data_IF_441794247426
#
_entry.id   IF_441794247426
#
_cell.length_a   1.000
_cell.length_b   1.000
_cell.length_c   1.000
_cell.angle_alpha   90.00
_cell.angle_beta   90.00
_cell.angle_gamma   90.00
#
_symmetry.space_group_name_H-M   'P 1'
#
loop_
_entity.id
_entity.type
_entity.pdbx_description
1 polymer ?
#
# COMPACT_ATOMS: atom_id res chain seq x y z
N UNK A 1 -17.92 16.97 -0.51
CA UNK A 1 -16.13 17.76 -0.40
C UNK A 1 -15.63 17.78 0.85
N UNK A 2 -15.33 16.87 1.77
CA UNK A 2 -15.03 16.64 2.53
C UNK A 2 -14.34 16.04 3.27
N UNK A 3 -13.21 14.61 2.33
CA UNK A 3 -12.45 13.94 2.42
C UNK A 3 -10.69 14.49 2.27
N UNK A 4 -10.87 14.77 1.15
CA UNK A 4 -9.32 15.79 0.82
C UNK A 4 -8.73 16.61 1.64
N UNK A 5 -9.29 17.12 2.38
CA UNK A 5 -8.62 17.76 3.71
C UNK A 5 -8.32 17.60 4.79
N UNK A 6 -9.09 16.31 5.11
CA UNK A 6 -8.27 15.63 6.15
C UNK A 6 -6.53 15.07 5.83
N UNK A 7 -6.49 14.35 4.65
CA UNK A 7 -5.14 13.85 3.72
C UNK A 7 -3.87 14.99 4.08
N UNK A 8 -4.76 16.17 4.27
CA UNK A 8 -3.35 17.24 4.12
C UNK A 8 -3.04 18.06 5.50
N UNK A 9 -3.90 17.44 6.81
CA UNK A 9 -3.81 17.79 8.38
C UNK A 9 -3.03 16.12 8.68
N UNK A 10 -2.85 15.40 8.40
CA UNK A 10 -2.21 14.13 8.93
C UNK A 10 -1.00 14.45 8.49
N UNK A 11 -0.41 14.64 9.10
CA UNK A 11 1.45 15.31 8.57
C UNK A 11 1.99 13.86 8.79
N UNK A 12 3.72 13.85 8.49
CA UNK A 12 4.07 13.00 7.65
C UNK A 12 4.60 12.08 8.70
N UNK A 13 3.64 12.16 9.96
CA UNK A 13 3.67 10.82 11.26
C UNK A 13 3.05 9.87 10.90
N UNK A 14 1.61 9.84 10.25
CA UNK A 14 0.85 8.52 9.88
C UNK A 14 1.84 7.95 8.89
N UNK A 15 2.82 6.35 8.76
CA UNK A 15 3.37 6.16 7.97
C UNK A 15 1.84 5.45 6.99
N UNK A 16 2.93 5.63 5.62
CA UNK A 16 2.05 5.11 4.37
C UNK A 16 1.40 4.10 4.05
N UNK A 17 1.87 3.18 5.55
CA UNK A 17 1.34 2.00 5.91
C UNK A 17 -0.35 1.80 6.45
N UNK A 18 -0.44 2.74 7.49
CA UNK A 18 -1.80 2.98 7.64
C UNK A 18 -2.79 3.68 7.33
N UNK A 19 -1.97 4.74 5.82
CA UNK A 19 -3.14 5.01 4.85
C UNK A 19 -3.69 3.98 3.99
N UNK A 20 -2.48 3.33 3.66
CA UNK A 20 -2.62 2.01 2.75
C UNK A 20 -4.04 0.94 3.22
N UNK A 21 -3.44 0.72 4.62
CA UNK A 21 -4.33 0.07 5.60
C UNK A 21 -6.11 0.56 5.14
N UNK A 22 -6.19 1.83 5.91
CA UNK A 22 -7.66 2.45 6.06
C UNK A 22 -8.16 2.82 3.98
N UNK A 23 -7.39 2.78 3.62
CA UNK A 23 -7.72 2.59 2.20
C UNK A 23 -8.26 1.35 1.92
N UNK A 24 -7.72 0.23 1.69
CA UNK A 24 -8.09 -0.99 1.74
C UNK A 24 -9.18 -1.50 2.65
N UNK A 25 -9.47 -1.12 3.41
CA UNK A 25 -10.53 -1.14 4.25
C UNK A 25 -11.63 -0.62 3.70
N UNK A 26 -11.47 0.77 2.95
CA UNK A 26 -12.60 1.59 2.68
C UNK A 26 -12.84 1.22 0.94
N UNK A 27 -11.98 0.69 0.25
CA UNK A 27 -12.32 0.01 -1.53
C UNK A 27 -12.72 -1.59 -1.04
N UNK A 28 -12.66 -2.68 0.45
CA UNK A 28 -13.20 -3.31 0.79
C UNK A 28 -14.99 -3.30 0.89
N UNK A 29 -15.04 -2.16 2.19
CA UNK A 29 -16.25 -1.66 2.49
C UNK A 29 -17.13 -0.77 1.25
N UNK A 30 -16.66 -0.54 0.14
CA UNK A 30 -17.39 -0.35 -1.00
C UNK A 30 -17.38 -1.12 -2.11
N UNK A 31 -16.64 -2.66 -1.83
CA UNK A 31 -17.27 -3.75 -2.60
C UNK A 31 -16.14 -3.31 -4.17
N UNK A 32 -15.19 -2.24 -3.69
CA UNK A 32 -14.39 -2.07 -5.02
C UNK A 32 -12.77 -2.98 -4.62
N UNK A 33 -13.16 -3.66 -5.47
CA UNK A 33 -11.85 -5.01 -5.85
C UNK A 33 -11.45 -4.90 -6.91
N UNK A 34 -11.62 -3.63 -7.73
CA UNK A 34 -10.30 -3.07 -9.15
C UNK A 34 -8.80 -3.58 -8.91
N UNK A 35 -8.63 -3.55 -7.38
CA UNK A 35 -7.30 -3.72 -6.71
C UNK A 35 -7.15 -4.98 -6.63
N UNK A 36 -7.55 -6.43 -6.85
CA UNK A 36 -7.65 -7.14 -7.02
C UNK A 36 -6.75 -7.45 -7.98
N UNK A 37 -7.76 -7.38 -9.16
CA UNK A 37 -7.60 -7.74 -10.18
C UNK A 37 -5.94 -6.88 -11.18
N UNK A 38 -6.17 -5.84 -10.92
CA UNK A 38 -4.64 -4.85 -10.95
C UNK A 38 -3.62 -5.17 -10.22
N UNK A 39 -3.56 -6.00 -9.12
CA UNK A 39 -2.29 -6.56 -8.51
C UNK A 39 -2.05 -7.83 -8.33
N UNK A 40 -3.12 -8.56 -8.95
CA UNK A 40 -3.53 -9.97 -9.10
C UNK A 40 -3.19 -10.78 -7.77
N UNK A 41 -3.91 -10.27 -7.28
CA UNK A 41 -4.59 -10.87 -5.76
C UNK A 41 -5.95 -11.84 -6.20
N UNK A 42 -5.85 -13.24 -5.77
CA UNK A 42 -6.60 -14.02 -6.56
C UNK A 42 -8.50 -13.73 -5.76
N UNK A 43 -8.24 -13.05 -4.67
CA UNK A 43 -9.22 -12.88 -4.05
C UNK A 43 -9.09 -11.27 -3.18
N UNK A 44 -9.83 -10.56 -2.37
CA UNK A 44 -9.89 -9.17 -1.80
C UNK A 44 -9.41 -9.25 -0.45
N UNK A 45 -8.26 -9.03 -0.16
CA UNK A 45 -7.75 -9.68 1.20
C UNK A 45 -7.98 -8.22 2.36
N UNK A 46 -8.16 -8.55 3.25
CA UNK A 46 -7.96 -7.49 4.59
C UNK A 46 -6.91 -7.07 5.37
N UNK A 47 -5.66 -8.10 4.55
CA UNK A 47 -4.51 -7.83 5.07
C UNK A 47 -3.18 -6.84 4.36
N UNK A 48 -3.18 -5.62 4.98
CA UNK A 48 -2.23 -4.54 4.10
C UNK A 48 -1.09 -5.08 3.86
N UNK A 49 -0.51 -5.80 4.85
CA UNK A 49 1.12 -6.20 4.73
C UNK A 49 0.76 -7.20 3.12
N UNK A 50 -0.21 -8.69 3.33
CA UNK A 50 -0.31 -9.21 1.89
C UNK A 50 -0.32 -8.36 0.86
N UNK A 51 -1.04 -7.46 0.95
CA UNK A 51 -1.38 -6.71 -0.66
C UNK A 51 -0.43 -5.73 -0.63
N UNK A 52 0.36 -5.11 0.01
CA UNK A 52 1.61 -4.48 -0.26
C UNK A 52 3.09 -5.21 -0.56
N UNK A 53 2.82 -6.80 0.01
CA UNK A 53 3.92 -7.42 -0.40
C UNK A 53 3.40 -7.99 -1.56
N UNK A 54 2.85 -8.38 -1.94
CA UNK A 54 2.04 -8.57 -3.90
C UNK A 54 2.34 -7.12 -4.60
N UNK A 55 1.79 -6.17 -4.01
CA UNK A 55 2.43 -4.73 -4.73
C UNK A 55 4.05 -4.80 -5.04
N UNK A 56 4.69 -5.02 -4.41
CA UNK A 56 6.12 -4.72 -4.15
C UNK A 56 6.65 -5.93 -4.94
N UNK A 57 6.55 -7.03 -5.12
CA UNK A 57 6.45 -8.29 -5.65
C UNK A 57 6.39 -7.66 -7.56
N UNK A 58 4.86 -7.42 -7.81
CA UNK A 58 4.82 -6.99 -8.74
C UNK A 58 5.74 -5.97 -9.56
N UNK A 59 5.53 -4.64 -8.80
CA UNK A 59 6.77 -3.54 -9.23
C UNK A 59 7.95 -3.57 -9.27
N UNK A 60 8.51 -5.00 -8.76
CA UNK A 60 9.52 -5.45 -8.39
C UNK A 60 10.59 -4.38 -7.76
N UNK A 61 9.70 -3.79 -6.68
CA UNK A 61 10.19 -3.14 -5.96
C UNK A 61 10.53 -3.69 -4.61
N UNK A 62 12.27 -3.91 -5.22
CA UNK A 62 12.90 -4.62 -3.40
C UNK A 62 13.77 -3.93 -3.12
N UNK A 63 14.37 -3.48 -1.55
CA UNK A 63 15.33 -3.03 -0.89
C UNK A 63 16.31 -3.84 -0.42
N UNK A 64 17.36 -3.29 -0.54
CA UNK A 64 18.70 -4.27 0.01
C UNK A 64 18.61 -3.00 1.31
N UNK A 65 18.37 -4.44 2.74
CA UNK A 65 18.47 -3.44 3.85
C UNK A 65 19.52 -3.77 4.22
N UNK A 66 20.71 -3.38 5.38
CA UNK A 66 21.54 -3.85 6.15
C UNK A 66 20.91 -4.17 7.60
N UNK A 67 20.57 -5.35 7.27
CA UNK A 67 20.53 -6.10 8.62
C UNK A 67 21.71 -6.79 9.73
N UNK A 68 21.53 -5.83 10.78
CA UNK A 68 22.96 -6.13 11.77
C UNK A 68 22.36 -7.29 12.36
N UNK A 69 22.65 -8.23 12.20
CA UNK A 69 22.40 -9.40 12.83
C UNK A 69 23.57 -9.55 13.86
N UNK A 70 23.27 -10.53 14.88
CA UNK A 70 24.52 -10.62 15.89
C UNK A 70 25.72 -11.79 15.61
N UNK A 71 25.89 -11.68 13.87
CA UNK A 71 26.78 -12.67 13.08
C UNK A 71 27.38 -11.79 12.26
N UNK A 72 26.68 -10.71 12.38
CA UNK A 72 27.52 -9.30 11.27
C UNK A 72 26.27 -8.99 9.83
N UNK A 73 26.92 -7.59 9.73
CA UNK A 73 26.41 -7.08 8.53
C UNK A 73 25.59 -7.81 7.38
N UNK A 74 24.28 -8.39 7.05
CA UNK A 74 23.67 -8.78 6.53
C UNK A 74 23.32 -7.73 5.27
N UNK A 75 23.40 -8.08 4.42
CA UNK A 75 22.18 -7.32 2.95
C UNK A 75 21.30 -8.34 2.78
N UNK A 76 20.37 -7.99 3.05
CA UNK A 76 18.84 -8.92 2.84
C UNK A 76 18.03 -8.04 1.51
N UNK A 77 17.80 -8.59 0.58
CA UNK A 77 16.98 -7.68 -0.53
C UNK A 77 15.35 -8.34 0.36
N UNK A 78 14.81 -7.11 0.87
CA UNK A 78 13.96 -7.69 1.38
C UNK A 78 12.32 -6.57 0.11
N UNK A 79 11.14 -7.11 0.33
CA UNK A 79 9.76 -6.21 -0.41
C UNK A 79 10.35 -5.02 0.23
N UNK A 80 9.91 -3.45 -0.44
CA UNK A 80 9.75 -2.02 -0.01
C UNK A 80 8.63 -2.18 0.20
N UNK A 81 7.82 -2.07 1.16
CA UNK A 81 6.45 -2.09 1.28
C UNK A 81 6.45 -0.41 1.62
N UNK A 82 6.74 0.31 2.08
CA UNK A 82 7.15 1.87 2.22
C UNK A 82 6.59 2.16 0.41
N UNK A 83 7.35 1.32 -0.46
CA UNK A 83 7.48 2.41 -1.52
C UNK A 83 6.11 1.52 -2.51
N UNK A 84 5.73 0.42 -2.07
CA UNK A 84 4.46 -0.41 -2.29
C UNK A 84 3.15 0.48 -2.09
N UNK A 85 3.24 0.50 -0.87
CA UNK A 85 2.26 1.70 -0.20
C UNK A 85 1.79 3.00 -0.70
N UNK A 86 3.11 3.55 -1.00
CA UNK A 86 3.11 4.76 -2.10
C UNK A 86 2.57 4.98 -2.97
N UNK A 87 2.80 3.44 -3.48
CA UNK A 87 1.95 3.20 -5.18
C UNK A 87 0.87 3.23 -5.01
N UNK A 88 0.22 2.28 -4.11
CA UNK A 88 -0.75 2.27 -4.06
C UNK A 88 -1.75 3.37 -4.06
N UNK A 89 -1.57 4.12 -2.81
CA UNK A 89 -2.34 5.25 -2.61
C UNK A 89 -2.28 6.26 -3.83
N UNK A 90 -0.92 6.22 -4.62
CA UNK A 90 -0.79 6.89 -5.82
C UNK A 90 -1.90 6.78 -6.96
N UNK A 91 -1.85 5.38 -6.74
CA UNK A 91 -2.51 4.64 -8.07
C UNK A 91 -4.08 4.92 -7.95
N UNK A 92 -4.65 5.08 -6.39
CA UNK A 92 -5.70 5.48 -6.35
C UNK A 92 -6.40 7.04 -6.36
N UNK A 93 -5.46 7.62 -5.90
CA UNK A 93 -5.39 9.17 -6.60
C UNK A 93 -5.64 9.29 -8.12
N UNK A 94 -4.96 8.60 -8.43
CA UNK A 94 -5.53 8.51 -10.48
C UNK A 94 -6.43 8.10 -10.33
N UNK A 95 -6.91 7.38 -9.61
CA UNK A 95 -8.81 6.75 -10.05
C UNK A 95 -8.28 5.05 -11.02
N UNK A 96 -7.28 4.52 -10.87
CA UNK A 96 -6.81 3.63 -11.63
C UNK A 96 -7.09 2.19 -10.85
N UNK A 97 -7.51 2.20 -9.05
CA UNK A 97 -8.20 0.99 -8.28
C UNK A 97 -9.53 1.32 -8.37
N UNK A 98 -10.09 1.89 -9.25
CA UNK A 98 -11.58 2.02 -9.48
C UNK A 98 -11.89 3.89 -8.89
N UNK A 99 -13.12 4.45 -9.92
CA UNK A 99 -13.19 6.03 -9.32
C UNK A 99 -14.24 5.64 -7.98
N UNK A 100 -13.39 6.05 -6.87
CA UNK A 100 -13.92 6.02 -5.77
C UNK A 100 -13.92 7.49 -5.13
N UNK A 101 -14.97 7.98 -5.88
CA UNK A 101 -15.60 9.25 -4.32
C UNK A 101 -15.55 9.07 -3.03
N UNK A 102 -14.99 9.26 -2.66
CA UNK A 102 -14.73 9.04 -0.91
C UNK A 102 -15.83 10.14 -0.72
N UNK A 103 -17.05 10.29 -0.47
CA UNK A 103 -17.79 11.10 -0.21
C UNK A 103 -17.08 11.99 1.13
#
# INVERSE_FOLDING_TARGET
MKLVLVWNNIGPLVGEDIMADYLLYSLNRLEKFSYVDQYDLGEPSDDIQHVLKRIAVKLGKTQRVKAITGVGNITITMPNYTAAAYHFIRAFRRGELGRVTLD
#
